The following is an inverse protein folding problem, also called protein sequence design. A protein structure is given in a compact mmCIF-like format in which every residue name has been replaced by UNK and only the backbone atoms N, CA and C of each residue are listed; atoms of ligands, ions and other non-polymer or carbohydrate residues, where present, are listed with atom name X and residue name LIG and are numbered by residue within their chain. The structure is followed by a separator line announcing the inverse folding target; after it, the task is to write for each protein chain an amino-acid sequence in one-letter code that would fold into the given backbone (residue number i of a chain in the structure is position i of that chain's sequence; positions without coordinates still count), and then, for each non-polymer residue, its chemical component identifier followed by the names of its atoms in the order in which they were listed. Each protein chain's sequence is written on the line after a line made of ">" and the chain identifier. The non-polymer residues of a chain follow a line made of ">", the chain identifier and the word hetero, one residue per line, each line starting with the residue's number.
data_IF_419841686519
#
_entry.id   IF_419841686519
#
_cell.length_a   1.000
_cell.length_b   1.000
_cell.length_c   1.000
_cell.angle_alpha   90.00
_cell.angle_beta   90.00
_cell.angle_gamma   90.00
#
_symmetry.space_group_name_H-M   'P 1'
#
loop_
_entity.id
_entity.type
_entity.pdbx_description
1 polymer ?
#
# COMPACT_ATOMS: atom_id res chain seq x y z
N UNK A 1 -39.79 22.25 -52.22
CA UNK A 1 -39.36 20.87 -51.36
C UNK A 1 -37.96 20.40 -51.53
N UNK A 2 -37.08 20.69 -52.65
CA UNK A 2 -35.79 20.22 -52.56
C UNK A 2 -35.05 21.56 -51.68
N UNK A 3 -35.68 22.55 -51.70
CA UNK A 3 -34.43 23.26 -51.16
C UNK A 3 -34.27 23.48 -49.28
N UNK A 4 -35.95 23.30 -48.91
CA UNK A 4 -36.05 22.95 -47.41
C UNK A 4 -35.32 21.40 -47.05
N UNK A 5 -35.27 20.25 -47.84
CA UNK A 5 -34.48 19.32 -47.52
C UNK A 5 -33.13 19.27 -47.60
N UNK A 6 -32.76 20.26 -48.62
CA UNK A 6 -30.91 20.38 -48.48
C UNK A 6 -30.89 21.33 -47.59
N UNK A 7 -31.42 22.59 -46.85
CA UNK A 7 -31.39 22.87 -45.20
C UNK A 7 -31.23 21.89 -44.04
N UNK A 8 -32.44 21.40 -44.11
CA UNK A 8 -31.85 19.97 -43.35
C UNK A 8 -31.14 18.93 -43.32
N UNK A 9 -30.73 18.79 -44.04
CA UNK A 9 -29.51 17.69 -44.67
C UNK A 9 -27.77 18.05 -44.49
N UNK A 10 -27.72 19.70 -44.64
CA UNK A 10 -26.95 20.59 -44.29
C UNK A 10 -26.76 20.92 -42.65
N UNK A 11 -27.89 20.90 -41.85
CA UNK A 11 -27.73 21.02 -40.64
C UNK A 11 -27.79 19.62 -39.72
N UNK A 12 -28.32 18.71 -40.12
CA UNK A 12 -28.23 17.08 -39.93
C UNK A 12 -26.26 16.70 -39.98
N UNK A 13 -25.79 17.23 -41.02
CA UNK A 13 -24.37 16.82 -41.34
C UNK A 13 -23.91 17.67 -40.35
N UNK A 14 -23.99 18.79 -40.03
CA UNK A 14 -23.21 19.54 -38.65
C UNK A 14 -23.51 18.96 -37.60
N UNK A 15 -24.72 19.01 -37.21
CA UNK A 15 -24.86 17.95 -35.82
C UNK A 15 -24.25 16.63 -35.61
N UNK A 16 -24.02 15.71 -36.85
CA UNK A 16 -23.28 14.43 -36.85
C UNK A 16 -21.95 14.76 -36.82
N UNK A 17 -21.01 16.07 -37.54
CA UNK A 17 -19.91 16.41 -37.20
C UNK A 17 -19.48 16.75 -35.90
N UNK A 18 -20.55 17.36 -34.93
CA UNK A 18 -20.54 17.71 -33.77
C UNK A 18 -20.59 17.11 -32.64
N UNK A 19 -21.54 16.17 -32.77
CA UNK A 19 -21.61 15.00 -32.53
C UNK A 19 -20.42 14.49 -32.08
N UNK A 20 -20.10 13.50 -32.99
CA UNK A 20 -18.67 12.73 -33.43
C UNK A 20 -17.42 13.39 -32.56
N UNK A 21 -17.01 14.91 -33.03
CA UNK A 21 -16.51 15.33 -32.05
C UNK A 21 -16.34 15.76 -30.87
N UNK A 22 -17.47 15.75 -30.27
CA UNK A 22 -17.61 15.52 -28.96
C UNK A 22 -17.77 13.80 -28.34
N UNK A 23 -18.07 13.14 -29.06
CA UNK A 23 -17.82 11.63 -28.92
C UNK A 23 -16.11 11.23 -28.73
N UNK A 24 -15.39 11.73 -29.90
CA UNK A 24 -14.14 11.52 -30.36
C UNK A 24 -13.23 12.35 -28.61
N UNK A 25 -13.49 13.50 -28.54
CA UNK A 25 -13.17 14.31 -27.29
C UNK A 25 -13.09 13.32 -25.80
N UNK A 26 -14.80 12.67 -25.62
CA UNK A 26 -15.06 12.26 -24.36
C UNK A 26 -14.27 10.99 -24.23
N UNK A 27 -14.50 10.47 -25.71
CA UNK A 27 -13.66 8.58 -25.37
C UNK A 27 -11.60 9.28 -25.06
N UNK A 28 -11.18 10.34 -25.61
CA UNK A 28 -9.81 10.95 -25.14
C UNK A 28 -9.68 10.88 -23.82
N UNK A 29 -10.60 12.04 -23.39
CA UNK A 29 -10.65 12.37 -21.72
C UNK A 29 -10.88 10.69 -21.01
N UNK A 30 -11.77 9.64 -21.43
CA UNK A 30 -11.46 8.15 -20.61
C UNK A 30 -10.12 7.65 -21.07
N UNK A 31 -9.81 7.51 -21.67
CA UNK A 31 -8.61 7.08 -22.22
C UNK A 31 -7.57 8.04 -21.17
N UNK A 32 -7.31 9.36 -20.85
CA UNK A 32 -6.63 10.30 -20.39
C UNK A 32 -5.98 9.43 -18.67
N UNK A 33 -5.67 8.26 -18.64
CA UNK A 33 -5.37 7.50 -17.54
C UNK A 33 -3.40 8.09 -17.13
N UNK A 34 -3.40 9.84 -17.20
CA UNK A 34 -2.34 10.26 -16.45
C UNK A 34 -2.05 9.82 -14.94
N UNK A 35 -1.15 8.63 -15.56
CA UNK A 35 -0.51 8.56 -13.56
C UNK A 35 0.00 10.23 -13.40
N UNK A 36 -0.68 11.01 -12.76
CA UNK A 36 -0.05 11.78 -12.14
C UNK A 36 0.60 11.38 -10.40
N UNK A 37 1.52 12.32 -10.15
CA UNK A 37 1.93 12.36 -8.49
C UNK A 37 0.74 13.22 -7.96
N UNK A 38 -0.05 12.36 -6.76
CA UNK A 38 -1.05 13.04 -5.92
C UNK A 38 -0.13 13.78 -4.58
N UNK A 39 -0.63 14.84 -4.77
CA UNK A 39 0.36 15.95 -3.38
C UNK A 39 -0.49 15.72 -2.32
N UNK A 40 -0.24 15.36 -1.27
CA UNK A 40 -1.01 15.90 0.15
C UNK A 40 -0.49 16.41 0.86
N UNK A 41 -1.32 17.53 1.93
CA UNK A 41 -0.88 18.26 3.18
C UNK A 41 -0.74 16.75 4.19
N UNK A 42 -1.43 16.31 4.45
CA UNK A 42 -1.92 15.52 5.32
C UNK A 42 -2.74 14.29 4.67
N UNK A 43 -2.76 12.47 5.37
CA UNK A 43 -3.75 11.84 5.10
C UNK A 43 -3.78 11.20 6.45
N UNK A 44 -4.71 10.97 7.03
CA UNK A 44 -5.53 10.11 7.89
C UNK A 44 -5.92 8.55 7.09
N UNK A 45 -5.36 7.57 6.98
CA UNK A 45 -5.63 6.38 6.65
C UNK A 45 -4.95 5.20 7.61
N UNK A 46 -6.24 4.19 7.89
CA UNK A 46 -6.07 2.98 8.53
C UNK A 46 -4.40 2.59 8.09
N UNK A 47 -4.42 2.34 6.54
CA UNK A 47 -3.01 1.51 5.92
C UNK A 47 -2.95 1.64 4.86
N UNK A 48 -1.87 2.01 4.24
CA UNK A 48 -1.47 2.12 3.34
C UNK A 48 -0.47 1.53 2.75
N UNK A 49 -0.31 1.02 1.13
CA UNK A 49 -0.37 -0.37 0.80
C UNK A 49 0.92 0.30 -0.35
N UNK A 50 2.22 0.04 -0.42
CA UNK A 50 3.09 0.57 -1.53
C UNK A 50 3.32 -0.62 -2.06
N UNK A 51 2.72 -0.85 -4.17
CA UNK A 51 3.10 -1.78 -4.53
C UNK A 51 3.30 -1.36 -6.15
N UNK A 52 4.34 -2.53 -6.36
CA UNK A 52 5.09 -2.43 -7.70
C UNK A 52 3.83 -1.89 -8.64
N UNK A 53 4.14 -1.25 -10.16
CA UNK A 53 3.47 -1.59 -11.31
C UNK A 53 2.72 -2.19 -11.62
N UNK A 54 3.32 -3.52 -11.47
CA UNK A 54 2.79 -5.26 -11.49
C UNK A 54 1.86 -5.92 -10.88
N UNK A 55 1.69 -4.75 -9.71
CA UNK A 55 0.61 -5.17 -8.50
C UNK A 55 1.34 -5.86 -7.25
N UNK A 56 2.40 -6.15 -7.13
CA UNK A 56 3.11 -6.82 -6.05
C UNK A 56 3.82 -5.90 -4.96
N UNK A 57 2.90 -6.58 -3.97
CA UNK A 57 3.22 -5.82 -2.67
C UNK A 57 4.30 -5.41 -2.22
N UNK A 58 4.85 -4.41 -1.78
CA UNK A 58 6.66 -4.10 -0.91
C UNK A 58 6.52 -3.92 -0.03
N UNK A 59 5.64 -2.95 0.41
CA UNK A 59 5.53 -2.93 1.78
C UNK A 59 4.05 -1.96 2.76
N UNK A 60 4.02 -1.86 3.47
CA UNK A 60 2.45 -2.18 4.19
C UNK A 60 3.12 -1.24 5.59
N UNK A 61 2.42 0.10 5.62
CA UNK A 61 2.24 1.00 6.94
C UNK A 61 0.85 0.65 7.48
N UNK A 62 0.74 0.61 8.59
CA UNK A 62 -0.77 0.39 9.42
C UNK A 62 -1.19 0.94 10.74
N UNK A 63 -2.21 0.67 10.72
CA UNK A 63 -2.58 0.57 12.43
C UNK A 63 -2.34 -1.10 12.80
N UNK A 64 -2.86 -1.22 13.99
CA UNK A 64 -2.70 -2.69 14.73
C UNK A 64 -3.78 -3.46 13.83
N UNK A 65 -5.08 -3.06 13.80
CA UNK A 65 -6.17 -3.69 13.08
C UNK A 65 -6.06 -3.70 12.32
N UNK A 66 -5.51 -3.40 11.04
CA UNK A 66 -5.37 -3.47 9.54
C UNK A 66 -4.04 -3.64 9.12
N UNK A 67 -2.96 -4.57 10.12
CA UNK A 67 -1.64 -5.06 9.56
C UNK A 67 -1.87 -6.13 9.06
N UNK A 68 -0.43 -5.91 7.86
CA UNK A 68 -0.41 -7.09 7.59
C UNK A 68 -0.10 -8.66 7.99
N UNK A 69 -0.71 -9.14 8.19
CA UNK A 69 -0.73 -10.46 8.82
C UNK A 69 0.87 -11.71 8.10
N UNK A 70 1.52 -10.94 7.85
CA UNK A 70 3.13 -11.30 6.66
C UNK A 70 2.74 -12.44 5.50
N UNK A 71 3.08 -13.08 5.18
CA UNK A 71 3.60 -13.83 3.80
C UNK A 71 4.68 -14.56 3.52
N UNK A 72 4.65 -16.00 3.72
CA UNK A 72 5.53 -16.51 3.67
C UNK A 72 5.67 -17.78 2.78
N UNK A 73 6.20 -18.28 1.89
CA UNK A 73 6.22 -18.94 0.58
C UNK A 73 4.87 -18.83 -0.25
N UNK A 74 4.58 -17.32 -0.22
CA UNK A 74 3.93 -16.78 -1.39
C UNK A 74 2.41 -17.26 -0.35
N UNK A 75 2.30 -17.59 0.81
CA UNK A 75 1.17 -17.76 1.57
C UNK A 75 0.86 -17.12 2.70
N UNK A 76 0.19 -16.18 2.74
CA UNK A 76 -0.42 -15.40 4.03
C UNK A 76 -0.89 -16.55 5.20
N UNK A 77 -0.12 -15.93 6.28
CA UNK A 77 0.00 -16.93 7.45
C UNK A 77 -1.18 -16.08 8.67
N UNK A 78 -1.74 -17.52 9.11
CA UNK A 78 -3.07 -16.70 10.05
C UNK A 78 -1.90 -16.45 11.05
N UNK A 79 -1.98 -15.55 12.12
CA UNK A 79 -1.92 -15.14 13.49
C UNK A 79 -2.81 -15.26 14.51
N UNK A 80 -2.88 -15.88 15.21
CA UNK A 80 -3.58 -15.77 17.04
C UNK A 80 -3.32 -14.91 17.26
N UNK A 81 -2.54 -13.52 17.24
CA UNK A 81 -2.31 -12.36 18.09
C UNK A 81 -1.97 -11.25 17.22
N UNK A 82 -2.43 -9.94 17.38
CA UNK A 82 -2.64 -9.28 16.72
C UNK A 82 -1.10 -8.17 16.87
N UNK A 83 -0.47 -8.14 15.24
CA UNK A 83 0.95 -7.53 15.47
C UNK A 83 0.60 -5.65 16.05
N UNK A 84 1.36 -4.98 16.19
CA UNK A 84 1.76 -3.70 17.12
C UNK A 84 1.41 -3.35 15.53
N UNK A 85 0.90 -1.52 15.34
CA UNK A 85 1.44 -0.94 14.49
C UNK A 85 2.48 -1.00 13.68
N UNK A 86 2.73 -0.23 12.68
CA UNK A 86 4.44 -0.24 11.99
C UNK A 86 3.82 -0.41 10.46
N UNK A 87 5.41 -0.82 9.88
CA UNK A 87 5.96 -0.68 8.30
C UNK A 87 6.37 -2.20 8.41
N UNK A 88 5.59 -2.91 7.63
CA UNK A 88 6.45 -4.36 7.29
C UNK A 88 6.70 -4.86 5.66
N UNK A 89 7.83 -5.16 5.33
CA UNK A 89 8.64 -5.11 4.52
C UNK A 89 8.12 -6.49 3.36
N UNK A 90 8.33 -6.60 1.73
CA UNK A 90 8.07 -7.61 1.54
C UNK A 90 9.26 -7.86 0.57
N UNK A 91 10.22 -8.98 0.13
CA UNK A 91 11.19 -9.15 -0.66
C UNK A 91 10.48 -9.26 -2.64
N UNK A 92 11.51 -9.76 -3.33
CA UNK A 92 10.97 -10.02 -4.93
C UNK A 92 10.13 -10.59 -5.57
N UNK A 93 9.78 -11.76 -4.22
CA UNK A 93 8.94 -13.02 -4.19
C UNK A 93 7.73 -13.01 -3.19
N UNK A 94 7.43 -11.76 -2.72
CA UNK A 94 6.72 -11.18 -1.99
C UNK A 94 6.29 -11.93 -0.60
N UNK A 95 6.84 -12.46 0.13
CA UNK A 95 7.52 -13.10 0.85
C UNK A 95 7.78 -11.79 1.80
N UNK A 96 7.71 -11.58 3.29
CA UNK A 96 8.21 -10.66 4.34
C UNK A 96 9.47 -10.92 4.48
N UNK A 97 10.12 -9.79 5.29
CA UNK A 97 11.30 -9.75 4.71
C UNK A 97 12.15 -9.04 6.25
N UNK A 98 10.82 -8.73 7.13
CA UNK A 98 11.30 -8.23 8.85
C UNK A 98 10.32 -6.88 8.51
N UNK A 99 10.14 -6.14 9.53
CA UNK A 99 9.43 -4.71 9.99
C UNK A 99 9.78 -3.72 10.98
N UNK A 100 9.32 -2.71 10.77
CA UNK A 100 9.37 -1.77 11.91
C UNK A 100 8.11 -1.78 12.24
N UNK A 101 8.06 -2.33 13.88
CA UNK A 101 6.57 -1.83 14.64
C UNK A 101 6.99 -1.57 16.41
N UNK A 102 5.94 -0.85 16.56
CA UNK A 102 6.23 -0.21 17.47
C UNK A 102 4.53 -0.25 18.47
N UNK A 103 4.49 -0.40 19.58
CA UNK A 103 3.43 -0.58 20.86
C UNK A 103 3.81 -0.56 22.36
N UNK A 104 2.90 -0.99 22.73
CA UNK A 104 3.20 -1.39 24.31
C UNK A 104 3.64 -2.22 24.83
N UNK A 105 4.44 -2.51 25.76
CA UNK A 105 5.01 -3.56 26.69
C UNK A 105 4.51 -3.72 27.58
N UNK A 106 3.29 -3.53 28.39
CA UNK A 106 2.42 -4.29 29.55
C UNK A 106 2.51 -2.54 30.45
N UNK A 107 1.66 -2.81 30.92
CA UNK A 107 1.10 -0.80 31.93
C UNK A 107 1.52 0.38 30.63
N UNK A 108 2.31 0.74 31.39
CA UNK A 108 3.06 2.31 30.40
C UNK A 108 4.44 1.98 29.55
N UNK A 109 4.53 0.60 29.83
CA UNK A 109 6.05 0.16 29.06
C UNK A 109 5.67 0.31 27.77
N UNK A 110 7.01 0.35 27.23
CA UNK A 110 6.98 0.67 25.58
C UNK A 110 7.74 -0.54 24.81
N UNK A 111 7.19 -0.90 23.79
CA UNK A 111 7.69 -1.35 22.71
C UNK A 111 8.34 -1.05 21.52
N UNK A 112 9.89 -0.94 20.96
CA UNK A 112 10.17 -1.05 19.56
C UNK A 112 10.88 -1.80 19.14
N UNK A 113 10.82 -2.73 17.69
CA UNK A 113 11.19 -3.28 17.23
C UNK A 113 11.56 -3.37 15.36
N UNK A 114 12.99 -3.05 15.16
CA UNK A 114 13.34 -2.72 13.85
C UNK A 114 13.70 -4.61 13.27
N UNK A 115 13.48 -5.30 12.72
CA UNK A 115 13.99 -6.88 12.66
C UNK A 115 14.42 -6.74 10.70
N UNK A 116 15.11 -8.07 10.58
CA UNK A 116 15.54 -8.39 9.22
C UNK A 116 15.40 -10.13 9.05
N UNK A 117 14.65 -10.48 8.61
CA UNK A 117 14.26 -11.59 8.34
C UNK A 117 14.87 -13.03 6.96
N UNK A 118 15.41 -14.04 7.69
CA UNK A 118 16.02 -14.57 6.86
C UNK A 118 15.13 -14.63 5.75
N UNK A 119 15.34 -14.82 4.24
CA UNK A 119 14.57 -15.43 2.84
C UNK A 119 13.87 -17.18 3.46
N UNK A 120 12.04 -16.79 3.73
CA UNK A 120 11.48 -18.11 4.05
C UNK A 120 12.16 -18.56 5.21
N UNK A 121 12.68 -17.47 5.76
CA UNK A 121 13.16 -17.74 7.53
C UNK A 121 12.44 -16.92 8.72
N UNK A 122 12.70 -17.40 9.93
CA UNK A 122 12.44 -16.06 11.24
C UNK A 122 13.90 -14.71 10.90
N UNK A 123 13.31 -13.92 11.92
CA UNK A 123 14.88 -13.07 12.52
C UNK A 123 16.11 -13.02 12.55
N UNK A 124 16.67 -12.64 11.96
CA UNK A 124 18.28 -13.02 11.75
C UNK A 124 19.35 -12.02 13.07
N UNK A 125 18.35 -10.11 12.57
CA UNK A 125 18.69 -9.16 12.63
C UNK A 125 17.97 -8.03 13.58
N UNK A 126 18.06 -7.53 14.79
CA UNK A 126 17.04 -6.93 14.69
C UNK A 126 17.77 -5.61 15.82
N UNK A 127 16.83 -4.65 15.94
CA UNK A 127 17.35 -3.14 16.96
C UNK A 127 16.12 -3.13 17.86
N UNK A 128 16.12 -3.44 18.87
CA UNK A 128 14.88 -3.85 19.66
C UNK A 128 14.99 -2.79 20.96
N UNK A 129 14.06 -2.00 21.89
CA UNK A 129 13.59 -1.28 22.69
C UNK A 129 12.31 -2.06 23.28
N UNK A 130 13.01 -2.52 24.81
CA UNK A 130 12.15 -3.03 25.38
C UNK A 130 11.86 -1.86 26.93
N UNK A 131 10.81 -1.43 26.83
CA UNK A 131 10.59 -0.99 28.42
C UNK A 131 9.42 -1.27 29.01
N UNK A 132 9.54 -1.40 30.83
CA UNK A 132 8.76 -2.42 31.44
C UNK A 132 7.89 -0.88 31.65
N UNK A 133 6.91 -1.23 32.41
CA UNK A 133 5.67 -0.50 33.37
C UNK A 133 6.19 0.03 34.51
N UNK A 134 7.67 -0.18 35.21
CA UNK A 134 8.68 0.52 36.25
C UNK A 134 9.64 1.04 36.01
N UNK A 135 9.90 1.76 34.61
CA UNK A 135 10.79 2.60 33.66
C UNK A 135 11.79 1.92 33.61
N UNK A 136 12.38 0.13 34.21
CA UNK A 136 13.33 -0.22 33.46
C UNK A 136 13.37 -0.93 31.68
N UNK A 137 14.55 -0.07 30.92
CA UNK A 137 14.71 -0.76 30.01
C UNK A 137 15.72 -1.79 29.57
N UNK A 138 15.72 -2.42 28.46
CA UNK A 138 16.53 -3.12 27.56
C UNK A 138 16.70 -2.79 26.29
N UNK A 139 17.58 -2.16 25.60
CA UNK A 139 18.16 -1.79 24.51
C UNK A 139 19.04 -2.08 24.19
N UNK A 140 19.21 -2.61 22.22
CA UNK A 140 20.19 -3.10 21.71
C UNK A 140 20.20 -3.85 20.42
N UNK A 141 21.36 -4.27 19.64
CA UNK A 141 21.36 -5.08 18.41
C UNK A 141 21.05 -6.34 19.13
N UNK A 142 20.38 -7.36 18.65
CA UNK A 142 20.05 -8.62 18.54
C UNK A 142 20.18 -9.32 17.47
N UNK A 143 21.16 -10.78 17.49
CA UNK A 143 21.28 -11.55 16.48
C UNK A 143 20.76 -12.94 16.63
N UNK A 144 19.82 -13.52 15.93
CA UNK A 144 19.99 -15.04 16.45
C UNK A 144 20.74 -15.62 14.99
N UNK A 145 20.64 -16.54 15.35
CA UNK A 145 21.29 -17.78 15.01
C UNK A 145 20.18 -18.74 14.56
N UNK A 146 19.71 -18.78 13.05
CA UNK A 146 18.90 -19.67 13.05
C UNK A 146 19.64 -21.10 12.30
N UNK A 147 18.90 -22.14 12.43
CA UNK A 147 19.05 -23.22 12.26
C UNK A 147 19.56 -23.67 10.16
#
# INVERSE_FOLDING_TARGET
>A
MSEKLAKEVRLLKVYAVVATLVCAALFTLLFASVRKTQAFEEIDVERINIVEKTGELRMVISNQERQHPGIVNGKIIERETARPPGMIFFNHLGDEMGGLVMGENGGDGHFGSLTFDKVRGDQTIGFRHLESDNGTYTAGLVIWQQP
#
